data_IF_633132449857
#
_entry.id   IF_633132449857
#
_cell.length_a   1.000
_cell.length_b   1.000
_cell.length_c   1.000
_cell.angle_alpha   90.00
_cell.angle_beta   90.00
_cell.angle_gamma   90.00
#
_symmetry.space_group_name_H-M   'P 1'
#
loop_
_entity.id
_entity.type
_entity.pdbx_description
1 polymer ?
#
# COMPACT_ATOMS: atom_id res chain seq x y z
N UNK A 1 -5.48 6.49 6.86
CA UNK A 1 -4.68 5.22 6.77
C UNK A 1 -3.92 4.97 8.62
N UNK A 2 -3.64 5.84 8.91
CA UNK A 2 -3.00 5.76 10.04
C UNK A 2 -3.31 5.11 11.55
N UNK A 3 -4.54 4.26 11.26
CA UNK A 3 -5.54 3.44 12.42
C UNK A 3 -5.07 1.90 11.49
N UNK A 4 -5.04 2.16 10.50
CA UNK A 4 -4.78 0.27 9.98
C UNK A 4 -2.86 -0.21 10.09
N UNK A 5 -3.24 -1.09 10.37
CA UNK A 5 -1.99 -2.31 10.61
C UNK A 5 -1.44 -2.42 9.42
N UNK A 6 -0.17 -2.53 9.45
CA UNK A 6 0.78 -2.74 8.41
C UNK A 6 0.18 -3.91 7.39
N UNK A 7 -0.14 -4.98 7.98
CA UNK A 7 -0.61 -6.36 7.32
C UNK A 7 -1.69 -5.32 6.01
N UNK A 8 -2.84 -5.20 7.00
CA UNK A 8 -4.08 -4.57 6.30
C UNK A 8 -3.96 -3.43 5.33
N UNK A 9 -2.59 -2.22 5.59
CA UNK A 9 -2.47 -1.44 4.39
C UNK A 9 -1.83 -2.48 3.09
N UNK A 10 -0.88 -3.11 3.96
CA UNK A 10 -0.42 -3.48 2.25
C UNK A 10 -1.24 -4.85 1.52
N UNK A 11 -2.30 -4.81 2.13
CA UNK A 11 -3.18 -5.98 1.64
C UNK A 11 -3.90 -4.89 0.27
N UNK A 12 -4.50 -4.00 1.57
CA UNK A 12 -5.44 -2.95 1.07
C UNK A 12 -4.22 -2.31 -0.37
N UNK A 13 -2.87 -2.16 -0.77
CA UNK A 13 -2.20 -1.86 -1.41
C UNK A 13 -2.38 -2.66 -2.67
N UNK A 14 -2.34 -3.74 -2.15
CA UNK A 14 -2.59 -5.12 -3.71
C UNK A 14 -3.86 -5.16 -3.88
N UNK A 15 -4.95 -4.84 -3.53
CA UNK A 15 -6.32 -5.17 -3.58
C UNK A 15 -6.59 -3.56 -4.76
N UNK A 16 -6.21 -2.67 -4.36
CA UNK A 16 -6.18 -1.48 -4.98
C UNK A 16 -5.85 -1.92 -6.36
N UNK A 17 -4.54 -2.60 -6.58
CA UNK A 17 -4.23 -2.27 -8.35
C UNK A 17 -4.69 -3.56 -8.59
N UNK A 18 -5.44 -4.92 -8.00
CA UNK A 18 -6.16 -5.98 -8.56
C UNK A 18 -7.76 -5.44 -9.42
N UNK A 19 -7.87 -4.30 -8.32
CA UNK A 19 -9.32 -3.51 -8.38
C UNK A 19 -9.38 -2.52 -9.63
N UNK A 20 -8.11 -2.29 -10.19
CA UNK A 20 -7.99 -0.95 -10.61
C UNK A 20 -8.86 0.15 -10.77
N UNK A 21 -8.41 0.50 -9.24
CA UNK A 21 -8.69 1.74 -8.37
C UNK A 21 -7.86 3.05 -9.04
N UNK A 22 -8.44 4.36 -8.77
CA UNK A 22 -7.78 5.30 -8.96
C UNK A 22 -6.23 5.35 -8.81
N UNK A 23 -5.35 6.27 -10.02
CA UNK A 23 -4.11 6.08 -9.59
C UNK A 23 -3.79 7.02 -8.06
N UNK A 24 -4.83 7.81 -8.02
CA UNK A 24 -4.43 9.02 -6.78
C UNK A 24 -4.55 8.10 -5.61
N UNK A 25 -5.84 6.90 -5.61
CA UNK A 25 -6.06 6.49 -4.25
C UNK A 25 -4.71 5.63 -4.20
N UNK A 26 -4.60 4.93 -5.30
CA UNK A 26 -3.02 3.40 -5.13
C UNK A 26 -1.54 4.46 -4.47
N UNK A 27 -1.45 5.98 -5.13
CA UNK A 27 -0.48 6.72 -4.58
C UNK A 27 -0.88 7.01 -3.09
N UNK A 28 -1.71 7.40 -2.95
CA UNK A 28 -2.03 7.89 -1.04
C UNK A 28 -1.40 6.64 -0.39
N UNK A 29 -1.69 4.74 -0.55
CA UNK A 29 -1.05 4.50 -0.03
C UNK A 29 0.34 3.79 -0.30
N UNK A 30 1.09 3.86 -1.33
CA UNK A 30 2.55 4.17 -1.41
C UNK A 30 2.81 4.79 -0.63
N UNK A 31 2.60 6.20 -0.58
CA UNK A 31 3.03 7.06 0.65
C UNK A 31 2.97 6.85 1.78
N UNK A 32 1.78 6.20 2.25
CA UNK A 32 1.81 5.62 4.00
C UNK A 32 2.52 4.43 3.73
N UNK A 33 2.72 3.76 2.93
CA UNK A 33 3.95 2.64 3.04
C UNK A 33 5.35 3.00 3.29
N UNK A 34 5.84 3.90 2.33
CA UNK A 34 6.82 4.74 2.40
C UNK A 34 7.17 5.30 3.89
N UNK A 35 5.67 6.33 4.31
CA UNK A 35 6.06 6.82 5.57
C UNK A 35 6.27 6.09 6.66
N UNK A 36 5.56 4.31 6.48
CA UNK A 36 6.06 3.57 7.75
C UNK A 36 7.37 2.94 7.65
N UNK A 37 8.00 2.78 6.44
CA UNK A 37 9.41 2.35 6.50
C UNK A 37 8.98 0.60 5.67
N UNK A 38 7.58 0.20 4.85
CA UNK A 38 7.43 -0.51 4.58
C UNK A 38 7.46 -1.09 3.29
N UNK A 39 8.06 -0.28 2.48
CA UNK A 39 8.59 -0.19 1.22
C UNK A 39 9.38 -1.87 0.94
N UNK A 40 10.27 -2.77 1.58
CA UNK A 40 10.61 -3.73 1.82
C UNK A 40 9.97 -4.50 1.38
N UNK A 41 8.63 -4.71 2.03
CA UNK A 41 7.42 -5.67 1.69
C UNK A 41 6.86 -5.62 1.26
N UNK A 42 6.71 -4.48 0.12
CA UNK A 42 6.30 -4.42 -1.23
C UNK A 42 7.30 -4.81 -3.01
N UNK A 43 7.99 -4.59 -2.05
CA UNK A 43 9.49 -5.11 -3.60
C UNK A 43 9.79 -6.27 -3.55
N UNK A 44 9.55 -7.33 -2.36
CA UNK A 44 10.45 -8.39 -2.10
C UNK A 44 9.11 -9.05 -3.09
N UNK A 45 8.39 -9.09 -3.50
CA UNK A 45 7.18 -9.89 -4.40
C UNK A 45 8.11 -9.12 -6.39
N UNK A 46 9.30 -9.54 -6.88
CA UNK A 46 9.53 -9.45 -7.81
C UNK A 46 9.83 -10.73 -8.65
#
# INVERSE_FOLDING_TARGET
>A
MKNLSDELLIESYYKAIELKLSPDFIELIEREIFRRSLTPKIKLSS
#
